data_IF_754161510269
#
_entry.id   IF_754161510269
#
_cell.length_a   1.000
_cell.length_b   1.000
_cell.length_c   1.000
_cell.angle_alpha   90.00
_cell.angle_beta   90.00
_cell.angle_gamma   90.00
#
_symmetry.space_group_name_H-M   'P 1'
#
loop_
_entity.id
_entity.type
_entity.pdbx_description
1 polymer ?
#
# COMPACT_ATOMS: atom_id res chain seq x y z
N UNK A 1 -3.32 14.96 -6.78
CA UNK A 1 -2.99 14.41 -8.24
C UNK A 1 -1.52 14.59 -8.73
N UNK A 2 -0.76 14.36 -8.26
CA UNK A 2 0.58 14.86 -9.48
C UNK A 2 0.54 13.74 -10.05
N UNK A 3 0.67 14.07 -11.84
CA UNK A 3 0.96 13.77 -12.82
C UNK A 3 2.46 13.47 -12.97
N UNK A 4 3.20 12.41 -13.55
CA UNK A 4 4.41 12.76 -14.50
C UNK A 4 4.68 13.98 -15.15
N UNK A 5 5.50 15.04 -14.61
CA UNK A 5 5.50 16.27 -15.07
C UNK A 5 6.82 16.50 -16.12
N UNK A 6 7.08 14.82 -17.15
CA UNK A 6 8.07 14.92 -17.88
C UNK A 6 6.87 15.05 -19.15
N UNK A 7 6.77 15.95 -19.70
CA UNK A 7 6.06 15.90 -21.05
C UNK A 7 4.89 16.80 -21.16
N UNK A 8 4.33 17.03 -20.43
CA UNK A 8 2.94 17.96 -20.80
C UNK A 8 3.01 18.99 -20.16
N UNK A 9 2.60 20.26 -20.94
CA UNK A 9 3.03 21.67 -20.84
C UNK A 9 1.79 22.24 -20.03
N UNK A 10 0.51 21.87 -20.31
CA UNK A 10 -0.45 21.93 -19.60
C UNK A 10 -0.55 21.88 -18.18
N UNK A 11 0.17 20.37 -17.81
CA UNK A 11 0.27 20.19 -16.32
C UNK A 11 1.48 20.74 -15.49
N UNK A 12 2.65 21.32 -15.89
CA UNK A 12 3.37 22.57 -15.84
C UNK A 12 2.83 23.86 -15.42
N UNK A 13 1.84 24.16 -15.95
CA UNK A 13 0.98 25.62 -15.81
C UNK A 13 0.15 25.17 -14.53
N UNK A 14 -0.45 24.24 -14.17
CA UNK A 14 -1.42 23.85 -13.34
C UNK A 14 -0.54 23.92 -12.21
N UNK A 15 0.35 23.49 -11.79
CA UNK A 15 1.49 23.14 -10.77
C UNK A 15 1.44 24.26 -10.50
N UNK A 16 1.85 25.42 -11.41
CA UNK A 16 2.53 26.94 -11.41
C UNK A 16 1.79 27.79 -11.02
N UNK A 17 0.42 27.16 -11.22
CA UNK A 17 -0.49 28.45 -10.99
C UNK A 17 -1.19 27.91 -9.30
N UNK A 18 -0.79 26.61 -9.13
CA UNK A 18 -1.41 26.19 -7.94
C UNK A 18 -0.39 26.78 -6.75
N UNK A 19 1.20 26.56 -6.77
CA UNK A 19 1.91 27.35 -6.14
C UNK A 19 2.12 29.19 -6.07
N UNK A 20 1.81 29.42 -7.19
CA UNK A 20 1.71 30.95 -7.34
C UNK A 20 0.27 31.29 -6.14
N UNK A 21 -0.53 30.62 -5.43
CA UNK A 21 -1.75 31.09 -4.94
C UNK A 21 -1.26 30.30 -3.30
N UNK A 22 -0.60 29.63 -2.97
CA UNK A 22 0.09 29.11 -1.77
C UNK A 22 1.33 28.16 -1.70
N UNK A 23 2.15 27.96 -0.95
CA UNK A 23 2.90 27.15 -0.73
C UNK A 23 3.01 25.64 -0.71
N UNK A 24 2.74 25.02 -1.41
CA UNK A 24 1.95 23.43 -1.58
C UNK A 24 3.25 22.34 -1.23
N UNK A 25 3.17 21.66 -0.55
CA UNK A 25 4.25 20.69 -0.45
C UNK A 25 4.12 19.52 -1.60
N UNK A 26 5.15 18.83 -2.46
CA UNK A 26 5.21 17.69 -3.27
C UNK A 26 5.04 16.20 -3.30
N UNK A 27 3.75 16.09 -3.85
CA UNK A 27 3.47 14.67 -3.53
C UNK A 27 3.81 14.06 -4.89
N UNK A 28 4.68 12.66 -4.88
CA UNK A 28 4.83 12.24 -6.19
C UNK A 28 4.05 11.35 -5.64
N UNK A 29 3.05 10.66 -7.34
CA UNK A 29 2.45 9.61 -7.39
C UNK A 29 3.74 8.26 -7.87
N UNK A 30 4.46 7.42 -6.89
CA UNK A 30 6.07 6.56 -7.46
C UNK A 30 4.82 5.64 -8.66
N UNK A 31 4.13 4.69 -8.59
CA UNK A 31 3.33 3.77 -9.69
C UNK A 31 3.51 4.41 -10.96
N UNK A 32 2.50 5.88 -11.14
CA UNK A 32 2.65 6.64 -12.56
C UNK A 32 3.99 7.20 -13.10
N UNK A 33 4.54 7.40 -11.78
CA UNK A 33 6.02 7.79 -12.05
C UNK A 33 6.94 7.10 -12.19
N UNK A 34 6.63 5.54 -12.44
CA UNK A 34 7.79 4.60 -12.85
C UNK A 34 8.83 4.39 -11.69
N UNK A 35 8.59 4.90 -10.46
CA UNK A 35 9.48 4.70 -9.27
C UNK A 35 8.88 4.13 -8.68
N UNK A 36 10.25 3.04 -7.88
CA UNK A 36 9.99 2.31 -6.58
C UNK A 36 10.33 3.25 -5.19
N UNK A 37 10.05 3.17 -4.48
CA UNK A 37 10.48 4.28 -3.16
C UNK A 37 11.06 3.00 -2.14
N UNK A 38 11.98 2.92 -1.71
CA UNK A 38 12.66 2.49 -0.44
C UNK A 38 12.17 3.38 0.52
N UNK A 39 11.50 3.11 1.98
CA UNK A 39 10.73 3.97 2.75
C UNK A 39 11.70 3.78 4.11
N UNK A 40 12.61 4.11 4.47
CA UNK A 40 13.75 4.15 5.61
C UNK A 40 13.33 4.52 7.11
N UNK A 41 12.16 4.12 8.04
CA UNK A 41 11.36 5.01 9.12
C UNK A 41 12.56 4.91 10.20
N UNK A 42 12.98 5.50 10.99
CA UNK A 42 13.17 5.89 12.37
C UNK A 42 12.14 5.72 13.44
N UNK A 43 12.79 4.45 14.80
CA UNK A 43 11.55 4.71 15.55
C UNK A 43 10.95 5.65 16.08
N UNK A 44 10.03 5.54 16.31
CA UNK A 44 8.88 6.11 17.33
C UNK A 44 9.59 6.18 18.76
N UNK A 45 10.09 7.84 19.05
CA UNK A 45 10.45 7.46 20.57
C UNK A 45 9.23 8.08 21.30
N UNK A 46 8.23 6.96 21.14
CA UNK A 46 6.96 7.36 22.21
C UNK A 46 6.58 6.35 23.07
N UNK A 47 7.28 5.22 23.44
CA UNK A 47 7.55 4.35 24.57
C UNK A 47 8.73 4.33 24.92
N UNK A 48 8.89 5.30 25.96
CA UNK A 48 9.36 5.75 27.55
C UNK A 48 10.19 3.94 28.24
N UNK A 49 9.61 2.81 28.04
CA UNK A 49 10.00 1.81 28.49
C UNK A 49 10.21 0.44 28.20
N UNK A 50 11.24 0.75 26.70
CA UNK A 50 11.88 -0.14 26.02
C UNK A 50 12.60 0.13 25.45
N UNK A 51 14.23 0.27 25.74
CA UNK A 51 15.00 -0.30 24.58
C UNK A 51 15.35 0.75 23.41
N UNK A 52 16.30 1.70 23.32
CA UNK A 52 16.29 2.64 22.61
C UNK A 52 17.46 1.56 21.85
N UNK A 53 17.66 0.36 21.32
CA UNK A 53 18.84 -0.46 20.55
C UNK A 53 18.03 -0.54 19.95
N UNK A 54 16.74 -0.56 19.14
CA UNK A 54 16.22 -1.00 18.22
C UNK A 54 16.97 -0.46 16.85
N UNK A 55 17.18 -0.90 16.01
CA UNK A 55 18.16 -0.33 14.85
C UNK A 55 16.58 0.40 13.94
N UNK A 56 16.95 1.18 13.41
CA UNK A 56 16.04 2.16 12.80
C UNK A 56 16.26 1.43 11.37
N UNK A 57 15.54 2.16 10.28
CA UNK A 57 15.59 1.42 9.10
C UNK A 57 16.21 1.78 8.22
N UNK A 58 17.46 2.29 7.87
CA UNK A 58 18.59 2.08 7.65
C UNK A 58 19.64 1.47 7.96
N UNK A 59 19.84 1.55 8.99
CA UNK A 59 20.66 -0.05 9.78
C UNK A 59 19.98 -1.32 9.60
N UNK A 60 18.73 -0.89 9.61
CA UNK A 60 17.91 -2.75 9.23
C UNK A 60 17.70 -3.01 7.52
N UNK A 61 18.30 -1.71 6.65
CA UNK A 61 18.29 -2.10 5.60
C UNK A 61 19.66 -2.33 4.69
N UNK A 62 20.46 -2.16 5.67
CA UNK A 62 22.04 -2.03 5.31
C UNK A 62 22.46 -3.69 5.52
N UNK A 63 21.77 -4.30 6.89
CA UNK A 63 21.86 -5.58 7.42
C UNK A 63 21.54 -6.73 6.24
N UNK A 64 20.29 -6.15 5.45
CA UNK A 64 19.53 -6.62 4.32
C UNK A 64 20.09 -7.07 3.37
N UNK A 65 20.90 -5.87 2.88
CA UNK A 65 21.61 -5.29 1.55
C UNK A 65 23.18 -6.57 1.61
N UNK A 66 23.83 -6.57 3.40
CA UNK A 66 24.91 -7.64 3.45
C UNK A 66 24.33 -8.94 3.46
N UNK A 67 23.11 -9.31 4.17
CA UNK A 67 22.53 -10.57 3.77
C UNK A 67 22.37 -11.46 2.01
N UNK A 68 22.13 -10.50 1.40
CA UNK A 68 22.04 -10.14 0.01
C UNK A 68 23.24 -10.72 -0.52
N UNK A 69 24.40 -10.07 -0.13
CA UNK A 69 25.63 -10.02 -0.74
C UNK A 69 26.05 -8.14 -1.38
N UNK A 70 25.37 -7.56 -1.24
CA UNK A 70 25.59 -6.63 -1.76
C UNK A 70 25.77 -5.12 -1.01
N UNK A 71 26.56 -4.25 -1.32
CA UNK A 71 26.18 -2.93 -0.63
C UNK A 71 25.10 -2.11 -0.62
N UNK A 72 24.94 -1.18 0.24
CA UNK A 72 23.70 0.08 0.08
C UNK A 72 23.60 0.32 -1.24
N UNK A 73 22.39 0.14 -2.14
CA UNK A 73 22.63 1.00 -3.34
C UNK A 73 22.55 2.47 -3.83
N UNK A 74 23.52 2.99 -4.63
CA UNK A 74 23.79 4.34 -4.40
C UNK A 74 23.13 4.67 -5.69
N UNK A 75 21.76 5.48 -5.15
CA UNK A 75 20.47 5.79 -5.67
C UNK A 75 20.55 7.31 -4.90
N UNK A 76 18.96 8.23 -5.71
CA UNK A 76 19.00 9.21 -5.44
C UNK A 76 18.11 9.24 -3.82
N UNK A 77 18.96 10.09 -2.98
CA UNK A 77 18.09 10.14 -1.27
C UNK A 77 17.73 11.07 -0.96
N UNK A 78 16.74 10.89 0.19
CA UNK A 78 15.86 12.34 0.45
C UNK A 78 15.55 11.66 1.67
N UNK A 79 16.52 12.79 2.81
CA UNK A 79 16.01 12.82 4.03
C UNK A 79 14.61 13.39 4.46
N UNK A 80 13.85 13.05 5.21
CA UNK A 80 12.33 13.04 5.51
C UNK A 80 12.76 13.90 6.66
N UNK A 81 11.30 14.40 6.96
CA UNK A 81 10.93 15.46 7.95
C UNK A 81 11.29 14.50 9.30
N UNK A 82 11.09 13.48 10.08
CA UNK A 82 11.24 12.52 10.92
C UNK A 82 12.12 11.99 11.19
N UNK A 83 13.67 12.53 10.05
CA UNK A 83 14.54 11.61 10.48
C UNK A 83 14.89 10.12 9.57
N UNK A 84 14.38 9.93 9.01
CA UNK A 84 14.16 8.81 8.24
C UNK A 84 14.56 8.83 6.66
N UNK A 85 14.27 8.13 6.02
CA UNK A 85 15.37 7.89 4.39
C UNK A 85 14.44 7.75 3.58
N UNK A 86 14.03 8.34 2.25
CA UNK A 86 13.93 7.58 0.92
C UNK A 86 14.70 7.81 0.02
N UNK A 87 15.11 6.31 -0.55
CA UNK A 87 15.96 5.47 -1.75
C UNK A 87 15.21 5.44 -2.55
N UNK A 88 14.88 6.30 -3.45
CA UNK A 88 14.39 6.02 -5.47
C UNK A 88 14.84 5.16 -6.17
N UNK A 89 14.35 4.31 -6.73
CA UNK A 89 14.50 3.80 -7.94
C UNK A 89 13.68 3.56 -8.94
N UNK A 90 13.75 3.69 -10.28
CA UNK A 90 13.52 3.22 -11.60
C UNK A 90 12.83 1.92 -11.47
N UNK A 91 11.56 1.61 -11.38
CA UNK A 91 10.49 0.56 -11.44
C UNK A 91 11.19 -0.17 -12.78
N UNK A 92 11.47 -1.72 -12.75
CA UNK A 92 11.54 -2.10 -14.40
C UNK A 92 10.65 -1.98 -15.16
N UNK A 93 10.40 -1.97 -16.64
CA UNK A 93 9.55 -1.96 -17.73
C UNK A 93 8.58 -3.35 -17.08
N UNK A 94 7.10 -3.44 -17.31
CA UNK A 94 6.22 -4.10 -17.17
C UNK A 94 5.93 -4.74 -16.10
N UNK A 95 6.55 -4.44 -14.85
CA UNK A 95 6.81 -5.02 -13.34
C UNK A 95 6.04 -3.89 -12.63
N UNK A 96 4.71 -4.55 -11.90
CA UNK A 96 3.96 -3.59 -11.29
C UNK A 96 3.85 -4.01 -9.56
N UNK A 97 5.08 -3.99 -8.97
CA UNK A 97 5.36 -3.63 -7.76
C UNK A 97 4.30 -3.14 -7.01
N UNK A 98 3.75 -3.34 -5.30
CA UNK A 98 3.09 -2.74 -4.77
C UNK A 98 3.67 -2.48 -3.62
N UNK A 99 2.86 -1.57 -2.42
CA UNK A 99 3.57 -1.05 -1.30
C UNK A 99 3.31 -2.26 -0.55
N UNK A 100 4.25 -1.99 0.05
CA UNK A 100 4.47 -3.32 1.38
C UNK A 100 5.14 -2.18 2.85
N UNK A 101 4.23 -2.29 3.92
CA UNK A 101 4.66 -2.33 5.11
C UNK A 101 5.78 -3.36 5.82
N UNK A 102 6.35 -2.94 6.53
CA UNK A 102 7.38 -4.25 7.59
C UNK A 102 7.65 -5.47 6.47
N UNK A 103 6.77 -5.75 5.49
CA UNK A 103 7.05 -7.11 4.94
C UNK A 103 8.35 -7.37 4.45
N UNK A 104 9.13 -6.52 3.86
CA UNK A 104 10.81 -6.79 3.62
C UNK A 104 11.53 -6.99 4.91
N UNK A 105 11.85 -5.71 5.87
CA UNK A 105 12.10 -5.59 7.23
C UNK A 105 11.31 -4.87 8.05
N UNK A 106 11.84 -4.87 9.09
CA UNK A 106 11.30 -3.73 10.09
C UNK A 106 11.90 -2.49 9.73
N UNK A 107 10.79 -1.33 10.41
CA UNK A 107 11.13 -0.63 9.78
C UNK A 107 11.42 0.20 7.61
N UNK A 108 11.41 -0.85 7.56
CA UNK A 108 11.79 -0.77 5.48
C UNK A 108 10.48 -1.20 4.99
N UNK A 109 9.78 0.13 4.87
CA UNK A 109 8.48 -0.07 3.93
C UNK A 109 8.56 0.19 2.34
N UNK A 110 7.69 0.22 1.38
CA UNK A 110 8.20 0.48 0.16
C UNK A 110 7.12 1.37 -0.61
N UNK A 111 6.90 1.88 -1.33
CA UNK A 111 6.41 3.04 -1.93
C UNK A 111 6.02 2.61 -3.83
N UNK A 112 5.48 2.35 -4.05
CA UNK A 112 5.17 1.97 -5.90
C UNK A 112 4.02 2.44 -6.33
N UNK A 113 3.22 0.95 -6.98
CA UNK A 113 1.97 1.35 -7.43
C UNK A 113 0.62 1.18 -6.11
N UNK A 114 -0.23 2.79 -6.58
CA UNK A 114 -0.94 2.51 -5.40
C UNK A 114 -0.57 3.52 -4.55
N UNK A 115 1.13 3.98 -4.20
CA UNK A 115 1.50 4.63 -3.25
C UNK A 115 1.34 6.24 -3.81
N UNK A 116 2.42 6.92 -2.55
CA UNK A 116 3.47 8.56 -3.18
C UNK A 116 3.87 8.36 -1.50
N UNK A 117 5.04 9.26 -2.28
CA UNK A 117 5.86 9.85 -1.38
C UNK A 117 5.70 11.81 -1.32
N UNK A 118 6.10 12.19 -0.06
CA UNK A 118 6.49 13.60 0.26
C UNK A 118 8.06 13.61 -0.72
N UNK A 119 8.19 14.64 -1.61
CA UNK A 119 9.29 14.73 -2.06
C UNK A 119 9.67 15.98 -1.17
N UNK A 120 11.46 15.75 -1.83
CA UNK A 120 12.31 17.26 -1.43
C UNK A 120 12.05 18.43 -1.74
N UNK A 121 12.08 19.42 -0.90
CA UNK A 121 11.58 20.45 -0.96
C UNK A 121 10.78 20.78 0.08
N UNK A 122 9.70 19.88 0.07
CA UNK A 122 8.12 19.73 1.11
C UNK A 122 8.81 20.46 2.50
N UNK A 123 8.13 20.38 3.40
CA UNK A 123 8.01 21.07 4.43
C UNK A 123 6.67 20.45 5.68
N UNK A 124 6.88 20.35 7.14
CA UNK A 124 6.02 19.88 7.60
C UNK A 124 6.11 20.39 9.05
N UNK A 125 5.42 20.37 10.22
CA UNK A 125 5.50 20.84 11.09
C UNK A 125 6.41 20.17 12.16
N UNK A 126 7.50 18.49 11.35
CA UNK A 126 8.25 18.50 11.97
C UNK A 126 9.62 18.25 11.49
N UNK A 127 9.82 18.96 10.32
CA UNK A 127 10.81 19.13 9.47
C UNK A 127 10.77 19.75 8.35
N UNK A 128 11.78 19.58 7.22
CA UNK A 128 12.24 19.44 6.35
C UNK A 128 12.23 18.15 5.52
N UNK A 129 11.64 17.93 4.14
CA UNK A 129 12.44 16.74 2.93
C UNK A 129 13.52 17.78 2.29
N UNK A 130 14.88 16.80 2.85
CA UNK A 130 16.02 17.33 2.47
C UNK A 130 16.81 16.28 1.41
N UNK A 131 16.77 16.65 -0.25
CA UNK A 131 18.01 15.51 -1.11
C UNK A 131 19.18 16.22 -0.77
N UNK A 132 19.72 14.98 -0.37
CA UNK A 132 20.98 13.97 0.14
C UNK A 132 21.86 13.74 -1.29
N UNK A 133 21.37 13.78 -2.38
CA UNK A 133 22.03 13.30 -3.68
C UNK A 133 22.31 13.67 -4.95
N UNK A 134 22.33 13.67 -5.51
CA UNK A 134 21.82 14.34 -7.70
C UNK A 134 20.53 13.40 -7.67
N UNK A 135 19.75 14.62 -8.33
CA UNK A 135 17.96 13.63 -8.41
C UNK A 135 18.19 12.42 -9.33
N UNK A 136 19.53 11.41 -9.56
CA UNK A 136 19.52 10.48 -10.45
C UNK A 136 19.07 9.04 -9.83
N UNK A 137 17.20 8.57 -9.77
CA UNK A 137 17.28 7.22 -9.37
C UNK A 137 17.73 6.17 -9.89
N UNK A 138 18.48 5.25 -9.51
CA UNK A 138 18.88 4.17 -10.12
C UNK A 138 17.94 3.33 -10.14
N UNK A 139 18.37 1.87 -11.37
CA UNK A 139 17.92 1.32 -11.62
C UNK A 139 17.46 0.42 -9.90
N UNK A 140 15.67 -0.21 -10.60
CA UNK A 140 15.88 -1.23 -9.39
C UNK A 140 16.62 -2.62 -8.60
N UNK A 141 17.13 -2.67 -8.21
CA UNK A 141 18.41 -3.76 -7.73
C UNK A 141 17.92 -5.09 -8.12
N UNK A 142 17.76 -6.15 -8.73
CA UNK A 142 17.07 -7.55 -9.23
C UNK A 142 16.99 -8.41 -7.79
N UNK A 143 18.08 -8.66 -6.96
CA UNK A 143 17.67 -9.08 -5.69
C UNK A 143 16.42 -8.31 -4.85
N UNK A 144 16.52 -6.58 -5.11
CA UNK A 144 15.60 -6.60 -4.08
C UNK A 144 13.76 -6.61 -4.93
N UNK A 145 14.03 -6.45 -6.47
CA UNK A 145 13.28 -6.74 -7.32
C UNK A 145 12.86 -7.66 -6.58
N UNK A 146 13.11 -9.10 -6.51
CA UNK A 146 12.93 -10.85 -6.20
C UNK A 146 12.02 -10.63 -4.67
N UNK A 147 12.95 -9.39 -3.83
CA UNK A 147 11.94 -9.64 -2.70
C UNK A 147 10.83 -9.12 -2.42
N UNK A 148 10.42 -8.25 -3.45
CA UNK A 148 9.18 -7.11 -3.54
C UNK A 148 8.33 -7.85 -4.68
N UNK A 149 9.08 -8.39 -5.72
CA UNK A 149 7.99 -9.95 -6.03
C UNK A 149 6.85 -10.43 -5.20
N UNK A 150 5.39 -10.43 -5.27
CA UNK A 150 5.05 -11.46 -4.91
C UNK A 150 5.48 -12.61 -4.93
N UNK A 151 5.87 -13.70 -4.06
CA UNK A 151 5.91 -15.09 -4.71
C UNK A 151 5.41 -15.48 -5.51
N UNK A 152 5.48 -15.77 -7.06
CA UNK A 152 4.73 -16.21 -7.91
C UNK A 152 3.57 -17.90 -6.61
N UNK A 153 3.01 -17.41 -6.59
CA UNK A 153 2.32 -18.39 -5.95
C UNK A 153 1.97 -19.35 -7.23
N UNK A 154 2.58 -20.75 -6.99
CA UNK A 154 2.44 -21.31 -8.42
C UNK A 154 1.08 -21.75 -8.67
N UNK A 155 1.02 -21.42 -10.24
CA UNK A 155 -0.21 -21.16 -10.57
C UNK A 155 -0.51 -22.56 -10.14
N UNK A 156 -2.26 -22.55 -9.15
CA UNK A 156 -2.53 -23.33 -8.90
C UNK A 156 -3.54 -23.85 -9.88
N UNK A 157 -2.92 -24.51 -10.70
CA UNK A 157 -3.50 -25.69 -11.71
C UNK A 157 -5.14 -25.55 -11.11
N UNK A 158 -6.11 -24.97 -11.77
CA UNK A 158 -7.52 -25.59 -11.37
C UNK A 158 -7.58 -26.97 -11.31
N UNK A 159 -7.42 -27.57 -10.48
CA UNK A 159 -7.47 -29.21 -10.10
C UNK A 159 -9.34 -28.37 -9.80
N UNK A 160 -10.32 -29.07 -10.30
CA UNK A 160 -11.44 -29.66 -9.91
C UNK A 160 -11.94 -29.38 -8.94
N UNK A 161 -11.56 -28.21 -8.08
CA UNK A 161 -12.60 -27.85 -6.79
C UNK A 161 -13.73 -27.77 -7.12
N UNK A 162 -14.20 -28.81 -6.31
CA UNK A 162 -15.95 -29.11 -6.87
C UNK A 162 -16.73 -27.69 -6.15
N UNK A 163 -17.44 -27.49 -7.23
CA UNK A 163 -17.93 -25.95 -6.70
C UNK A 163 -18.61 -26.02 -5.29
N UNK A 164 -18.89 -26.92 -3.90
CA UNK A 164 -19.12 -27.06 -2.95
C UNK A 164 -17.61 -26.93 -2.15
N UNK A 165 -16.75 -26.78 -2.59
CA UNK A 165 -15.48 -26.52 -1.76
C UNK A 165 -15.17 -25.13 -1.92
N UNK A 166 -15.50 -24.27 -2.55
CA UNK A 166 -14.98 -22.89 -3.18
C UNK A 166 -16.25 -22.37 -2.17
N UNK A 167 -17.40 -22.66 -2.40
CA UNK A 167 -18.50 -21.94 -1.37
C UNK A 167 -18.19 -21.87 0.17
N UNK A 168 -17.63 -23.26 0.62
CA UNK A 168 -17.02 -23.47 1.83
C UNK A 168 -16.23 -22.65 2.30
N UNK A 169 -15.28 -22.62 1.30
CA UNK A 169 -14.32 -21.55 1.45
C UNK A 169 -14.84 -19.79 1.69
N UNK A 170 -15.45 -19.61 0.89
CA UNK A 170 -15.81 -18.38 0.85
C UNK A 170 -16.73 -17.95 2.10
N UNK A 171 -17.81 -18.60 2.43
CA UNK A 171 -18.20 -19.07 3.73
C UNK A 171 -17.60 -18.61 5.33
N UNK A 172 -16.33 -19.36 5.37
CA UNK A 172 -15.19 -19.28 6.53
C UNK A 172 -14.97 -17.85 6.11
N UNK A 173 -14.49 -17.46 4.72
CA UNK A 173 -13.88 -16.23 4.53
C UNK A 173 -14.80 -14.76 5.19
N UNK A 174 -16.08 -15.09 4.92
CA UNK A 174 -16.68 -14.16 5.20
C UNK A 174 -16.79 -14.00 6.81
N UNK A 175 -17.21 -15.38 7.54
CA UNK A 175 -17.18 -15.62 8.99
C UNK A 175 -16.05 -14.91 9.41
N UNK A 176 -14.48 -15.05 8.81
CA UNK A 176 -13.92 -14.60 9.20
C UNK A 176 -13.92 -12.95 9.35
N UNK A 177 -14.19 -12.32 8.25
CA UNK A 177 -14.04 -10.95 7.73
C UNK A 177 -15.11 -10.49 9.25
N UNK A 178 -16.32 -10.89 9.16
CA UNK A 178 -17.12 -10.53 10.12
C UNK A 178 -16.52 -10.55 11.40
N UNK A 179 -16.05 -11.22 11.96
CA UNK A 179 -15.50 -11.01 13.24
C UNK A 179 -14.00 -10.27 13.69
N UNK A 180 -13.41 -9.79 12.47
CA UNK A 180 -12.24 -8.78 12.85
C UNK A 180 -12.87 -7.62 12.67
N UNK A 181 -14.17 -7.50 11.89
CA UNK A 181 -14.71 -5.98 11.88
C UNK A 181 -15.18 -5.76 13.09
N UNK A 182 -16.27 -6.59 13.56
CA UNK A 182 -16.64 -6.56 15.04
C UNK A 182 -15.79 -6.69 16.27
N UNK A 183 -14.55 -7.08 15.92
CA UNK A 183 -13.73 -6.77 17.23
C UNK A 183 -12.80 -5.26 16.95
N UNK A 184 -12.92 -4.49 15.84
CA UNK A 184 -12.00 -3.70 15.32
C UNK A 184 -12.21 -2.62 16.64
N UNK A 185 -10.89 -1.91 16.93
CA UNK A 185 -10.82 -0.96 18.09
C UNK A 185 -11.41 0.42 17.28
N UNK A 186 -12.09 1.65 18.51
CA UNK A 186 -12.04 2.90 18.35
C UNK A 186 -10.53 3.33 17.40
N UNK A 187 -11.46 3.75 16.08
CA UNK A 187 -10.17 4.35 15.42
C UNK A 187 -9.63 3.27 13.97
N UNK A 188 -9.71 2.61 14.18
CA UNK A 188 -9.87 1.23 13.02
C UNK A 188 -10.83 0.74 12.89
N UNK A 189 -12.26 1.12 13.17
CA UNK A 189 -13.45 0.41 12.73
C UNK A 189 -13.61 0.61 11.25
N UNK A 190 -13.82 1.71 10.69
CA UNK A 190 -13.75 2.34 9.23
C UNK A 190 -12.90 1.22 8.36
N UNK A 191 -11.84 1.41 8.72
CA UNK A 191 -10.57 0.69 8.02
C UNK A 191 -10.47 -0.74 7.80
N UNK A 192 -10.94 -1.45 8.99
CA UNK A 192 -11.62 -2.55 9.06
C UNK A 192 -12.95 -3.32 8.38
N UNK A 193 -13.74 -2.63 8.10
CA UNK A 193 -15.10 -2.65 7.70
C UNK A 193 -14.57 -2.60 6.16
N UNK A 194 -13.63 -1.31 5.53
CA UNK A 194 -13.05 -1.44 4.17
C UNK A 194 -12.41 -2.82 4.00
N UNK A 195 -11.26 -2.51 4.54
CA UNK A 195 -10.84 -3.93 3.95
C UNK A 195 -11.25 -5.34 3.93
N UNK A 196 -12.47 -5.64 4.45
CA UNK A 196 -13.19 -6.72 5.03
C UNK A 196 -14.18 -6.77 3.55
N UNK A 197 -14.81 -5.39 3.42
CA UNK A 197 -15.37 -5.71 2.44
C UNK A 197 -14.88 -5.66 0.63
N UNK A 198 -13.39 -5.29 0.67
CA UNK A 198 -12.49 -5.56 -0.46
C UNK A 198 -11.98 -6.99 -0.52
N UNK A 199 -11.77 -7.55 0.51
CA UNK A 199 -11.44 -9.15 0.89
C UNK A 199 -12.73 -9.57 0.22
N UNK A 200 -13.84 -9.51 0.23
CA UNK A 200 -15.17 -10.47 0.03
C UNK A 200 -15.54 -9.90 -0.99
N UNK A 201 -15.00 -8.86 -1.90
CA UNK A 201 -16.04 -8.87 -3.05
C UNK A 201 -15.56 -9.46 -4.10
N UNK A 202 -14.31 -9.92 -4.29
CA UNK A 202 -13.85 -11.16 -4.90
C UNK A 202 -14.49 -12.29 -5.09
N UNK A 203 -15.75 -13.03 -3.78
CA UNK A 203 -16.52 -13.97 -3.99
C UNK A 203 -17.68 -13.49 -4.39
N UNK A 204 -18.21 -12.17 -4.27
CA UNK A 204 -19.23 -11.64 -4.95
C UNK A 204 -18.89 -11.81 -6.41
N UNK A 205 -17.84 -11.33 -6.89
CA UNK A 205 -17.47 -11.39 -8.58
C UNK A 205 -17.46 -13.00 -9.11
N UNK A 206 -17.20 -13.62 -8.29
CA UNK A 206 -17.20 -15.61 -8.84
C UNK A 206 -18.60 -15.97 -8.68
N UNK A 207 -19.54 -15.25 -7.92
CA UNK A 207 -20.70 -15.93 -7.75
C UNK A 207 -20.97 -16.77 -6.27
N UNK A 208 -19.79 -17.29 -5.52
CA UNK A 208 -19.26 -17.98 -4.47
C UNK A 208 -20.09 -17.69 -3.64
N UNK A 209 -20.49 -16.28 -3.00
CA UNK A 209 -21.38 -15.07 -2.20
C UNK A 209 -22.29 -14.17 -2.64
N UNK A 210 -23.70 -14.77 -2.84
CA UNK A 210 -24.57 -13.39 -2.91
C UNK A 210 -24.14 -11.96 -2.03
N UNK A 211 -24.08 -10.92 -2.63
CA UNK A 211 -23.85 -9.16 -2.34
C UNK A 211 -24.55 -9.02 -1.30
N UNK A 212 -25.98 -9.31 -1.42
CA UNK A 212 -26.78 -8.88 -0.01
C UNK A 212 -26.68 -9.99 1.43
N UNK A 213 -25.55 -10.62 1.45
CA UNK A 213 -25.27 -11.73 2.35
C UNK A 213 -24.25 -11.08 2.73
N UNK A 214 -22.66 -10.48 2.28
CA UNK A 214 -22.10 -10.06 2.85
C UNK A 214 -22.15 -8.51 3.11
N UNK A 215 -23.05 -7.38 2.74
CA UNK A 215 -23.28 -6.61 2.90
C UNK A 215 -24.06 -6.05 4.11
N UNK A 216 -24.89 -7.40 4.35
CA UNK A 216 -26.03 -7.60 5.74
C UNK A 216 -25.07 -7.79 6.97
N UNK A 217 -24.18 -9.03 6.47
CA UNK A 217 -23.47 -9.52 7.94
C UNK A 217 -22.24 -8.56 7.92
N UNK A 218 -21.42 -7.61 7.18
CA UNK A 218 -20.94 -6.72 7.37
C UNK A 218 -21.54 -5.27 7.96
N UNK A 219 -22.24 -4.81 7.38
CA UNK A 219 -23.52 -3.98 8.12
C UNK A 219 -23.83 -4.24 9.54
N UNK A 220 -23.88 -5.31 9.56
CA UNK A 220 -24.00 -5.75 11.25
C UNK A 220 -23.14 -5.90 12.22
N UNK A 221 -22.09 -6.49 11.26
CA UNK A 221 -20.87 -5.84 12.47
C UNK A 221 -20.17 -4.87 12.53
N UNK A 222 -20.22 -3.87 11.43
CA UNK A 222 -19.70 -2.51 11.71
C UNK A 222 -20.23 -2.32 12.37
N UNK A 223 -21.85 -1.64 12.40
CA UNK A 223 -22.71 -1.36 13.35
C UNK A 223 -22.62 -1.47 14.79
N UNK A 224 -22.37 -3.16 14.68
CA UNK A 224 -21.86 -3.57 16.32
C UNK A 224 -20.81 -3.36 17.15
N UNK A 225 -19.49 -2.84 15.68
CA UNK A 225 -18.49 -2.38 16.17
C UNK A 225 -18.53 -0.78 16.78
N UNK A 226 -19.92 0.22 16.69
CA UNK A 226 -19.56 1.31 16.51
C UNK A 226 -20.11 2.04 15.49
N UNK A 227 -19.84 2.02 14.47
CA UNK A 227 -19.53 2.90 13.49
C UNK A 227 -21.82 3.19 12.61
N UNK A 228 -22.01 4.10 12.32
CA UNK A 228 -22.97 4.50 11.96
C UNK A 228 -23.94 3.86 10.54
N UNK A 229 -24.82 3.38 10.21
CA UNK A 229 -25.31 2.99 9.29
C UNK A 229 -25.40 3.42 8.12
N UNK A 230 -25.15 5.14 8.20
CA UNK A 230 -24.87 5.46 6.96
C UNK A 230 -23.06 5.43 6.25
N UNK A 231 -22.29 5.52 7.60
CA UNK A 231 -20.83 5.04 7.39
C UNK A 231 -20.84 3.91 6.98
N UNK A 232 -21.56 3.00 7.58
CA UNK A 232 -21.47 1.18 6.72
C UNK A 232 -22.10 1.48 5.25
N UNK A 233 -22.65 1.78 4.64
CA UNK A 233 -23.81 1.65 3.69
C UNK A 233 -22.43 2.61 2.92
N UNK A 234 -22.12 3.68 2.98
CA UNK A 234 -21.16 4.30 1.98
C UNK A 234 -19.71 3.75 1.80
N UNK A 235 -18.80 3.14 2.76
CA UNK A 235 -17.88 2.33 3.15
C UNK A 235 -17.92 0.67 2.68
N UNK A 236 -19.29 0.13 2.38
CA UNK A 236 -20.00 -0.99 1.84
C UNK A 236 -19.50 -0.87 0.35
N UNK A 237 -20.01 0.40 -0.17
CA UNK A 237 -20.76 0.55 -1.99
C UNK A 237 -19.38 0.92 -2.05
N UNK A 238 -18.55 1.39 -1.71
CA UNK A 238 -17.18 2.23 -2.44
C UNK A 238 -16.09 0.88 -2.83
N UNK A 239 -16.28 -0.07 -1.48
CA UNK A 239 -14.73 -1.17 -1.37
C UNK A 239 -15.45 -2.65 -1.83
N UNK A 240 -16.68 -2.78 -2.25
CA UNK A 240 -17.21 -4.00 -3.00
C UNK A 240 -17.54 -3.64 -4.34
N UNK A 241 -17.85 -2.16 -4.83
CA UNK A 241 -17.90 -2.15 -6.08
C UNK A 241 -16.29 -1.67 -6.76
N UNK A 242 -15.55 -1.49 -6.40
CA UNK A 242 -14.38 -1.50 -6.84
C UNK A 242 -13.66 -2.72 -6.39
N UNK A 243 -14.24 -3.86 -5.56
CA UNK A 243 -13.49 -5.13 -5.85
C UNK A 243 -13.99 -6.20 -6.61
N UNK A 244 -15.62 -6.01 -6.83
CA UNK A 244 -16.40 -6.63 -7.97
C UNK A 244 -15.86 -6.20 -9.44
N UNK A 245 -15.64 -5.02 -10.14
CA UNK A 245 -14.99 -4.63 -10.89
C UNK A 245 -13.19 -5.40 -11.21
N UNK A 246 -12.80 -5.25 -10.49
CA UNK A 246 -11.32 -5.58 -10.72
C UNK A 246 -11.40 -7.33 -9.93
N UNK A 247 -12.38 -7.59 -9.88
CA UNK A 247 -11.99 -9.20 -9.73
C UNK A 247 -12.61 -10.08 -11.22
N UNK A 248 -13.68 -9.12 -12.09
CA UNK A 248 -14.58 -9.88 -12.60
C UNK A 248 -14.29 -10.25 -14.04
N UNK A 249 -13.32 -10.48 -14.17
CA UNK A 249 -12.38 -11.14 -15.33
C UNK A 249 -12.05 -12.13 -14.92
N UNK A 250 -11.60 -12.84 -13.82
CA UNK A 250 -11.15 -14.10 -13.79
C UNK A 250 -12.00 -15.60 -13.77
N UNK A 251 -13.27 -15.41 -14.34
CA UNK A 251 -13.79 -16.51 -15.06
C UNK A 251 -13.57 -16.85 -16.35
N UNK A 252 -13.76 -15.92 -16.69
CA UNK A 252 -13.62 -16.34 -18.96
C UNK A 252 -12.16 -16.82 -18.82
N UNK A 253 -11.48 -17.42 -18.01
CA UNK A 253 -10.10 -18.03 -18.55
C UNK A 253 -9.66 -19.97 -17.57
N UNK A 254 -11.59 -20.30 -17.89
CA UNK A 254 -11.06 -21.40 -17.34
C UNK A 254 -11.87 -22.54 -17.75
#
# INVERSE_FOLDING_TARGET
MVRSLLGNVDAQCHVRAAWARAPFNVGIATGPSGLLVVDLDVPKSQNRKGSSDAPDGAATFAALCERAGHDVPDTYRVRTASGGMHLYFTAPAGVRLTNTTGTVARSVDTRAWGGYIVAAGSTTPTGAYEALSAPEAAPLPLWLQTILQPALKPAQTPSGVAAGQSRRYADVALANETRNVAGAQPGARESALFRAARALGRFIAWGDLPRHVVEQALQEAGQGAGLSAAECRSTLRSALDWSITHNSGRREAA
#
